data_IF_510851400970
#
_entry.id   IF_510851400970
#
_cell.length_a   1.000
_cell.length_b   1.000
_cell.length_c   1.000
_cell.angle_alpha   90.00
_cell.angle_beta   90.00
_cell.angle_gamma   90.00
#
_symmetry.space_group_name_H-M   'P 1'
#
loop_
_entity.id
_entity.type
_entity.pdbx_description
1 polymer ?
#
# COMPACT_ATOMS: atom_id res chain seq x y z
N UNK A 1 -18.88 -20.97 -7.66
CA UNK A 1 -18.59 -21.34 -6.31
C UNK A 1 -17.09 -20.18 -5.55
N UNK A 2 -17.36 -19.08 -4.71
CA UNK A 2 -16.09 -17.98 -5.05
C UNK A 2 -14.69 -18.46 -4.80
N UNK A 3 -14.35 -18.12 -5.48
CA UNK A 3 -12.62 -18.34 -5.15
C UNK A 3 -12.13 -17.01 -5.17
N UNK A 4 -12.83 -16.02 -5.25
CA UNK A 4 -11.98 -14.73 -5.11
C UNK A 4 -11.68 -14.02 -3.98
N UNK A 5 -12.05 -14.26 -2.71
CA UNK A 5 -11.11 -14.09 -1.83
C UNK A 5 -10.02 -14.06 -1.18
N UNK A 6 -9.43 -15.39 -1.83
CA UNK A 6 -8.34 -16.25 -1.76
C UNK A 6 -7.22 -15.94 -2.67
N UNK A 7 -7.36 -15.68 -4.06
CA UNK A 7 -6.98 -15.13 -5.12
C UNK A 7 -6.70 -13.25 -4.46
N UNK A 8 -7.07 -12.56 -3.92
CA UNK A 8 -7.18 -11.35 -3.67
C UNK A 8 -6.10 -11.18 -2.45
N UNK A 9 -6.22 -12.68 -1.31
CA UNK A 9 -5.41 -12.52 -0.40
C UNK A 9 -3.92 -12.65 -0.90
N UNK A 10 -3.92 -13.93 -1.72
CA UNK A 10 -2.57 -14.15 -2.34
C UNK A 10 -1.98 -12.98 -3.31
N UNK A 11 -2.48 -12.30 -4.23
CA UNK A 11 -2.43 -11.06 -5.11
C UNK A 11 -1.64 -10.27 -4.05
N UNK A 12 -2.25 -9.83 -2.46
CA UNK A 12 -1.72 -8.83 -1.44
C UNK A 12 -0.46 -9.15 -1.17
N UNK A 13 -0.13 -10.69 -1.05
CA UNK A 13 0.98 -11.04 -0.33
C UNK A 13 1.89 -10.74 -1.90
N UNK A 14 1.87 -11.05 -2.13
CA UNK A 14 2.93 -10.74 -3.63
C UNK A 14 3.09 -9.90 -4.16
N UNK A 15 2.04 -8.76 -4.15
CA UNK A 15 2.19 -7.12 -4.03
C UNK A 15 3.32 -6.57 -3.06
N UNK A 16 3.12 -7.04 -1.68
CA UNK A 16 4.20 -6.67 -0.67
C UNK A 16 5.00 -7.30 -1.12
N UNK A 17 5.62 -8.82 -1.29
CA UNK A 17 6.63 -9.10 -1.83
C UNK A 17 7.78 -8.24 -2.76
N UNK A 18 6.84 -7.94 -3.61
CA UNK A 18 7.36 -7.28 -4.95
C UNK A 18 7.71 -5.68 -4.14
N UNK A 19 6.82 -4.88 -3.50
CA UNK A 19 6.94 -3.69 -2.93
C UNK A 19 8.28 -3.47 -1.84
N UNK A 20 8.58 -4.86 -1.14
CA UNK A 20 9.46 -5.20 -0.54
C UNK A 20 11.37 -5.18 -1.40
N UNK A 21 11.12 -5.79 -2.38
CA UNK A 21 12.38 -5.72 -3.11
C UNK A 21 12.29 -4.04 -3.93
N UNK A 22 11.45 -3.30 -4.21
CA UNK A 22 11.39 -2.20 -4.39
C UNK A 22 12.19 -1.17 -3.60
N UNK A 23 11.96 -1.14 -2.60
CA UNK A 23 12.67 -0.45 -1.23
C UNK A 23 13.69 -0.68 -0.72
N UNK A 24 13.93 -2.10 -0.84
CA UNK A 24 15.34 -2.29 -0.43
C UNK A 24 16.93 -2.15 -1.77
N UNK A 25 16.10 -2.56 -2.79
CA UNK A 25 17.10 -2.00 -4.30
C UNK A 25 17.07 -0.40 -4.93
N UNK A 26 16.09 0.16 -4.40
CA UNK A 26 16.46 1.47 -4.94
C UNK A 26 15.84 2.47 -4.30
N UNK A 27 15.08 2.43 -2.82
CA UNK A 27 15.20 2.91 -1.31
C UNK A 27 16.17 2.84 -0.25
N UNK A 28 17.13 2.35 -0.67
CA UNK A 28 17.75 2.07 -0.04
C UNK A 28 17.59 1.20 1.50
N UNK A 29 16.16 0.37 1.23
CA UNK A 29 15.80 0.41 2.65
C UNK A 29 15.33 0.56 3.41
N UNK A 30 15.35 1.93 3.31
CA UNK A 30 14.06 3.36 4.65
C UNK A 30 13.57 3.96 3.41
N UNK A 31 12.39 4.28 4.69
CA UNK A 31 11.73 5.48 4.12
C UNK A 31 9.98 4.76 3.90
N UNK A 32 9.41 5.95 3.24
CA UNK A 32 8.12 5.55 2.64
C UNK A 32 7.32 4.76 1.86
N UNK A 33 6.96 3.85 1.23
CA UNK A 33 6.06 3.46 0.21
C UNK A 33 4.96 3.41 0.04
N UNK A 34 4.13 4.00 -0.93
CA UNK A 34 2.56 3.69 -0.89
C UNK A 34 2.38 2.77 -2.18
N UNK A 35 1.37 1.82 -1.96
CA UNK A 35 1.10 0.67 -2.79
C UNK A 35 -0.75 0.78 -2.96
N UNK A 36 -0.92 1.66 -3.93
CA UNK A 36 -2.44 2.04 -4.41
C UNK A 36 -3.33 0.90 -4.49
N UNK A 37 -3.90 0.40 -4.41
CA UNK A 37 -5.46 0.00 -4.84
C UNK A 37 -6.57 0.58 -5.39
N UNK A 38 -7.58 -0.13 -6.40
CA UNK A 38 -8.72 0.83 -6.56
C UNK A 38 -9.77 0.78 -5.33
N UNK A 39 -10.42 1.64 -5.27
CA UNK A 39 -10.89 1.84 -4.51
C UNK A 39 -12.69 1.08 -4.39
N UNK A 40 -12.87 0.29 -3.20
CA UNK A 40 -13.97 -0.67 -3.92
C UNK A 40 -14.95 -0.75 -2.42
N UNK A 41 -15.98 -1.12 -1.89
CA UNK A 41 -16.91 -1.19 -0.55
C UNK A 41 -16.22 -1.82 0.05
N UNK A 42 -15.27 -2.88 0.02
CA UNK A 42 -14.32 -3.58 0.94
C UNK A 42 -12.96 -3.13 1.03
N UNK A 43 -12.65 -2.16 0.59
CA UNK A 43 -11.38 -1.28 0.93
C UNK A 43 -11.77 0.23 0.12
N UNK A 44 -11.99 1.35 1.36
CA UNK A 44 -12.29 2.29 1.19
C UNK A 44 -12.30 3.80 1.60
N UNK A 45 -10.97 2.61 2.69
CA UNK A 45 -10.07 3.47 3.39
C UNK A 45 -8.72 3.19 3.64
N UNK A 46 -7.67 3.79 3.65
CA UNK A 46 -6.37 3.69 3.85
C UNK A 46 -6.30 2.36 5.16
N UNK A 47 -4.90 1.49 4.91
CA UNK A 47 -4.45 1.17 6.12
C UNK A 47 -4.38 1.90 7.37
N UNK A 48 -4.58 1.74 8.29
CA UNK A 48 -4.68 2.41 9.51
C UNK A 48 -3.06 2.81 10.02
N UNK A 49 -1.91 1.94 9.77
CA UNK A 49 -1.04 1.84 10.14
C UNK A 49 -0.20 0.65 8.75
N UNK A 50 1.33 1.55 8.28
CA UNK A 50 2.37 1.12 7.68
C UNK A 50 2.31 -0.70 7.91
N UNK A 51 2.31 -0.99 6.42
CA UNK A 51 3.47 -2.39 7.46
C UNK A 51 4.93 -1.87 7.31
N UNK A 52 5.40 -2.23 8.47
CA UNK A 52 7.34 -2.19 8.82
C UNK A 52 7.78 -3.17 8.43
N UNK A 53 8.86 -3.40 7.21
CA UNK A 53 9.74 -4.03 7.15
C UNK A 53 10.58 -3.65 7.81
N UNK A 54 10.95 -4.73 9.22
CA UNK A 54 12.81 -4.79 9.59
C UNK A 54 13.37 -5.43 9.43
N UNK A 55 13.65 -4.61 7.89
CA UNK A 55 15.09 -5.40 7.36
C UNK A 55 16.58 -5.11 7.76
N UNK A 56 16.75 -3.64 8.90
CA UNK A 56 17.80 -3.28 9.47
C UNK A 56 17.61 -2.89 10.55
N UNK A 57 18.12 -3.39 11.47
CA UNK A 57 18.33 -2.61 12.95
C UNK A 57 17.72 -1.44 13.00
N UNK A 58 18.50 -0.25 12.33
CA UNK A 58 18.21 1.04 12.65
C UNK A 58 17.24 2.01 11.67
N UNK A 59 16.94 1.08 10.16
CA UNK A 59 16.43 1.93 9.04
C UNK A 59 14.95 1.09 9.18
N UNK A 60 13.67 2.13 9.23
CA UNK A 60 12.21 1.34 8.88
C UNK A 60 12.46 1.80 7.34
N UNK A 61 11.78 0.91 6.57
CA UNK A 61 10.86 0.74 5.16
C UNK A 61 9.68 0.26 5.70
N UNK A 62 8.46 1.34 5.23
CA UNK A 62 7.06 1.21 5.80
C UNK A 62 6.74 1.49 4.10
N UNK A 63 5.21 0.26 4.22
CA UNK A 63 4.55 0.48 3.37
C UNK A 63 3.12 0.70 3.19
N UNK A 64 2.42 1.40 3.09
CA UNK A 64 1.07 1.93 2.86
C UNK A 64 0.18 1.75 2.18
N UNK A 65 -0.91 1.11 2.60
CA UNK A 65 -1.84 0.52 1.61
C UNK A 65 -2.58 1.89 1.54
N UNK A 66 -3.01 2.41 0.20
CA UNK A 66 -4.20 3.36 0.34
C UNK A 66 -5.13 2.92 -0.89
N UNK A 67 -6.37 3.33 -0.72
CA UNK A 67 -7.68 3.49 -2.42
C UNK A 67 -7.50 4.33 -3.00
N UNK A 68 -7.39 4.36 -4.44
CA UNK A 68 -7.44 5.47 -5.43
C UNK A 68 -9.21 5.27 -5.95
N UNK A 69 -9.90 6.43 -5.81
CA UNK A 69 -11.14 6.35 -6.33
C UNK A 69 -11.06 6.53 -7.57
N UNK A 70 -11.52 5.96 -9.16
CA UNK A 70 -11.58 6.93 -10.24
C UNK A 70 -12.89 6.94 -10.55
N UNK A 71 -12.39 8.29 -10.78
CA UNK A 71 -13.82 9.26 -11.39
C UNK A 71 -13.50 9.11 -13.05
N UNK A 72 -14.60 9.89 -13.26
CA UNK A 72 -14.76 10.25 -14.80
C UNK A 72 -13.68 11.22 -15.40
N UNK A 73 -12.66 11.90 -14.83
CA UNK A 73 -11.92 12.50 -14.88
C UNK A 73 -10.53 12.55 -13.56
N UNK A 74 -9.37 13.08 -13.89
CA UNK A 74 -8.31 13.05 -13.14
C UNK A 74 -9.03 14.66 -11.53
N UNK A 75 -9.75 14.93 -12.04
CA UNK A 75 -10.29 15.98 -10.99
C UNK A 75 -11.27 15.22 -10.43
N UNK A 76 -11.68 14.73 -10.75
CA UNK A 76 -13.01 13.97 -9.66
C UNK A 76 -12.35 12.57 -9.25
N UNK A 77 -10.95 12.48 -9.32
CA UNK A 77 -10.41 10.98 -8.88
C UNK A 77 -10.12 11.66 -7.67
N UNK A 78 -9.96 10.43 -6.71
CA UNK A 78 -9.41 10.90 -5.19
C UNK A 78 -8.17 9.69 -5.22
N UNK A 79 -7.35 9.68 -4.18
CA UNK A 79 -6.62 9.41 -3.53
C UNK A 79 -6.52 9.48 -2.15
N UNK A 80 -6.77 8.70 -0.85
CA UNK A 80 -6.74 8.75 0.34
C UNK A 80 -5.98 8.03 1.21
N UNK A 81 -5.22 9.70 1.59
CA UNK A 81 -4.62 9.03 2.65
C UNK A 81 -4.56 8.69 4.36
N UNK A 82 -4.06 8.14 4.85
CA UNK A 82 -3.85 7.75 5.85
C UNK A 82 -4.18 9.13 6.65
N UNK A 83 -5.18 9.34 7.72
CA UNK A 83 -5.54 10.54 8.60
C UNK A 83 -4.35 10.44 9.49
N UNK A 84 -3.57 11.78 8.92
CA UNK A 84 -2.50 11.96 10.19
C UNK A 84 -0.95 10.86 9.95
N UNK A 85 -0.99 10.03 8.97
CA UNK A 85 0.42 9.84 8.71
C UNK A 85 1.55 10.83 8.63
N UNK A 86 2.44 11.09 9.59
CA UNK A 86 4.03 11.41 9.23
C UNK A 86 4.40 10.69 7.78
N UNK A 87 4.88 10.91 6.86
CA UNK A 87 5.91 10.65 6.00
C UNK A 87 6.97 10.75 6.43
N UNK A 88 7.88 10.06 6.30
CA UNK A 88 9.60 10.25 6.75
C UNK A 88 10.12 10.98 5.32
#
# INVERSE_FOLDING_TARGET
>A
MVNGRKDSLEQSQADLYQMLAYGLNYQEGEGDMILIYPYHNGFNQPSPHPYEFSHQKENRLRLWVVPFFIGESLQTSELRFPGGAEFI
#
